data_IF_328799559004
#
_entry.id   IF_328799559004
#
_cell.length_a   1.000
_cell.length_b   1.000
_cell.length_c   1.000
_cell.angle_alpha   90.00
_cell.angle_beta   90.00
_cell.angle_gamma   90.00
#
_symmetry.space_group_name_H-M   'P 1'
#
loop_
_entity.id
_entity.type
_entity.pdbx_description
1 polymer ?
#
# COMPACT_ATOMS: atom_id res chain seq x y z
N UNK A 1 3.44 7.16 0.22
CA UNK A 1 2.62 7.05 1.53
C UNK A 1 1.27 7.74 1.72
N UNK A 2 0.33 6.99 0.95
CA UNK A 2 -1.39 7.12 0.93
C UNK A 2 -1.78 6.04 1.59
N UNK A 3 -2.08 6.10 2.67
CA UNK A 3 -2.61 4.46 3.50
C UNK A 3 -4.19 4.04 2.82
N UNK A 4 -4.91 5.13 2.60
CA UNK A 4 -5.82 5.06 1.63
C UNK A 4 -6.11 4.07 0.33
N UNK A 5 -5.34 4.24 -0.34
CA UNK A 5 -4.85 3.61 -1.64
C UNK A 5 -4.51 2.59 -1.62
N UNK A 6 -3.44 2.33 -0.53
CA UNK A 6 -2.43 0.76 -0.24
C UNK A 6 -3.34 -0.17 0.50
N UNK A 7 -4.42 0.41 0.91
CA UNK A 7 -5.44 -0.06 1.97
C UNK A 7 -6.35 -0.87 0.96
N UNK A 8 -6.82 -0.19 -0.43
CA UNK A 8 -8.22 -0.28 -0.69
C UNK A 8 -7.52 -1.24 -1.98
N UNK A 9 -6.47 -1.24 -2.45
CA UNK A 9 -6.10 -2.07 -4.00
C UNK A 9 -6.09 -3.68 -3.11
N UNK A 10 -5.27 -3.75 -1.99
CA UNK A 10 -5.59 -5.11 -2.04
C UNK A 10 -6.85 -5.28 -1.45
N UNK A 11 -7.35 -4.66 -0.74
CA UNK A 11 -8.31 -5.02 -0.26
C UNK A 11 -9.65 -5.69 -1.11
N UNK A 12 -9.56 -5.18 -2.64
CA UNK A 12 -10.24 -5.10 -3.89
C UNK A 12 -9.77 -6.41 -3.91
N UNK A 13 -8.62 -6.52 -4.18
CA UNK A 13 -7.83 -8.07 -5.02
C UNK A 13 -8.28 -8.93 -4.22
N UNK A 14 -8.53 -8.72 -2.99
CA UNK A 14 -8.82 -9.78 -1.45
C UNK A 14 -10.34 -10.02 -2.04
N UNK A 15 -11.32 -9.22 -2.40
CA UNK A 15 -12.91 -9.36 -2.70
C UNK A 15 -12.72 -10.36 -3.90
N UNK A 16 -11.99 -10.36 -5.04
CA UNK A 16 -12.09 -11.29 -6.05
C UNK A 16 -11.60 -12.48 -6.10
N UNK A 17 -10.73 -12.68 -5.15
CA UNK A 17 -10.06 -14.20 -4.18
C UNK A 17 -10.93 -14.82 -3.02
N UNK A 18 -12.24 -13.97 -3.23
CA UNK A 18 -13.19 -14.98 -2.01
C UNK A 18 -13.57 -14.83 -3.37
N UNK A 19 -14.45 -13.90 -3.85
CA UNK A 19 -15.26 -14.88 -5.29
C UNK A 19 -15.23 -15.61 -6.38
N UNK A 20 -13.54 -15.74 -6.15
CA UNK A 20 -12.90 -17.38 -6.89
C UNK A 20 -13.06 -18.73 -5.69
N UNK A 21 -13.53 -18.16 -4.62
CA UNK A 21 -13.59 -19.11 -3.65
C UNK A 21 -12.08 -19.29 -2.97
N UNK A 22 -11.56 -18.68 -3.25
CA UNK A 22 -9.67 -18.82 -2.91
C UNK A 22 -9.92 -18.05 -0.95
N UNK A 23 -10.35 -16.81 -1.14
CA UNK A 23 -10.23 -16.51 0.76
C UNK A 23 -11.96 -16.38 0.94
N UNK A 24 -11.88 -16.34 2.54
CA UNK A 24 -13.10 -15.71 3.15
C UNK A 24 -12.80 -14.17 3.37
N UNK A 25 -13.71 -13.17 4.57
CA UNK A 25 -13.45 -11.82 5.09
C UNK A 25 -12.19 -11.76 5.75
N UNK A 26 -11.83 -11.94 6.35
CA UNK A 26 -10.40 -12.28 7.00
C UNK A 26 -9.81 -12.40 6.21
N UNK A 27 -9.66 -13.15 5.60
CA UNK A 27 -8.03 -12.99 4.75
C UNK A 27 -7.87 -11.55 3.75
N UNK A 28 -8.90 -11.11 3.53
CA UNK A 28 -9.68 -10.01 2.98
C UNK A 28 -8.88 -8.46 3.76
N UNK A 29 -9.32 -8.70 5.00
CA UNK A 29 -8.82 -7.57 5.73
C UNK A 29 -7.32 -7.45 6.05
N UNK A 30 -6.60 -9.14 6.18
CA UNK A 30 -5.48 -9.06 6.59
C UNK A 30 -4.93 -8.64 5.30
N UNK A 31 -4.92 -8.90 3.94
CA UNK A 31 -4.64 -8.73 2.95
C UNK A 31 -4.77 -7.08 2.89
N UNK A 32 -5.16 -6.12 3.25
CA UNK A 32 -5.69 -4.78 3.46
C UNK A 32 -4.66 -3.93 4.55
N UNK A 33 -4.60 -4.73 5.63
CA UNK A 33 -3.92 -4.27 6.94
C UNK A 33 -2.22 -4.85 6.54
N UNK A 34 -2.09 -6.04 6.09
CA UNK A 34 -0.70 -5.69 5.53
C UNK A 34 -0.29 -4.87 4.03
N UNK A 35 -1.29 -4.38 3.59
CA UNK A 35 -0.77 -3.88 2.23
C UNK A 35 -0.63 -2.50 2.57
N UNK A 36 -1.19 -1.90 4.07
CA UNK A 36 -0.72 -0.84 4.70
C UNK A 36 0.70 -0.83 5.61
N UNK A 37 0.40 -2.10 6.11
CA UNK A 37 1.74 -2.02 6.82
C UNK A 37 3.47 -2.06 6.06
N UNK A 38 3.06 -2.94 4.81
CA UNK A 38 4.62 -2.70 4.16
C UNK A 38 5.21 -1.28 3.86
N UNK A 39 4.02 -0.42 4.34
CA UNK A 39 4.67 0.89 3.61
C UNK A 39 5.45 1.49 4.77
N UNK A 40 5.14 0.98 5.98
CA UNK A 40 6.37 1.28 6.92
C UNK A 40 7.76 1.11 6.71
N UNK A 41 8.46 0.69 5.52
CA UNK A 41 9.43 0.56 5.59
C UNK A 41 9.73 1.94 4.79
N UNK A 42 8.91 2.54 4.35
CA UNK A 42 9.29 4.11 4.61
C UNK A 42 9.58 4.92 5.83
N UNK A 43 8.47 4.60 6.86
CA UNK A 43 8.62 5.47 8.53
C UNK A 43 10.32 4.59 8.64
N UNK A 44 10.38 3.58 8.13
CA UNK A 44 11.71 3.17 8.73
C UNK A 44 12.85 3.99 8.34
N UNK A 45 13.00 3.66 6.81
CA UNK A 45 13.61 4.31 6.11
C UNK A 45 14.07 6.41 6.47
N UNK A 46 13.57 6.89 6.83
CA UNK A 46 13.04 8.17 7.17
C UNK A 46 14.22 8.08 8.41
N UNK A 47 13.23 7.43 9.70
CA UNK A 47 14.27 7.15 10.79
C UNK A 47 16.21 6.92 10.24
N UNK A 48 16.07 5.70 9.97
CA UNK A 48 17.45 5.23 9.70
C UNK A 48 18.43 6.82 9.03
N UNK A 49 17.67 7.03 7.97
CA UNK A 49 18.01 8.87 7.46
C UNK A 49 17.97 9.90 8.51
N UNK A 50 17.25 9.86 8.94
CA UNK A 50 17.36 10.69 9.94
C UNK A 50 18.27 11.69 11.11
N UNK A 51 19.48 12.62 11.20
CA UNK A 51 19.85 12.80 11.82
C UNK A 51 20.41 12.58 13.33
N UNK A 52 18.94 13.04 13.65
CA UNK A 52 18.41 13.04 15.05
C UNK A 52 18.03 11.85 15.54
N UNK A 53 17.63 11.03 15.00
CA UNK A 53 16.52 9.76 14.85
C UNK A 53 15.14 10.15 15.71
N UNK A 54 14.95 11.33 15.70
CA UNK A 54 13.93 11.68 16.41
C UNK A 54 12.63 10.80 16.06
N UNK A 55 11.75 9.96 16.74
CA UNK A 55 10.82 9.11 16.41
C UNK A 55 9.29 9.75 16.26
N UNK A 56 9.20 10.49 15.41
CA UNK A 56 8.15 11.24 15.77
C UNK A 56 7.43 10.80 13.94
N UNK A 57 6.37 10.44 14.40
CA UNK A 57 5.30 9.69 13.21
C UNK A 57 4.79 11.11 12.45
N UNK A 58 4.02 12.05 13.54
CA UNK A 58 3.99 13.00 12.41
C UNK A 58 5.09 14.20 11.73
N UNK A 59 6.45 13.98 12.33
CA UNK A 59 6.86 14.47 11.39
C UNK A 59 7.58 14.06 10.33
N UNK A 60 7.86 12.54 10.57
CA UNK A 60 8.05 11.54 9.05
C UNK A 60 6.94 11.95 8.38
N UNK A 61 5.92 11.89 8.57
CA UNK A 61 4.56 12.43 7.54
C UNK A 61 4.70 13.37 7.02
N UNK A 62 4.94 14.77 7.48
CA UNK A 62 5.38 15.95 7.15
C UNK A 62 6.10 16.18 6.40
N UNK A 63 7.29 15.21 6.53
CA UNK A 63 8.61 15.89 6.06
C UNK A 63 8.44 14.84 4.47
N UNK A 64 7.84 13.10 4.41
CA UNK A 64 7.54 12.88 3.49
C UNK A 64 6.23 13.84 2.72
N UNK A 65 4.94 14.17 2.92
CA UNK A 65 4.31 14.75 2.24
C UNK A 65 3.98 16.21 1.91
N UNK A 66 5.10 16.79 2.66
CA UNK A 66 5.42 18.36 1.99
C UNK A 66 6.34 18.90 1.63
N UNK A 67 7.65 18.63 2.34
CA UNK A 67 9.25 18.38 2.14
C UNK A 67 9.93 17.60 1.35
N UNK A 68 9.17 16.32 1.19
CA UNK A 68 9.73 15.64 0.34
C UNK A 68 11.57 15.25 0.39
N UNK A 69 11.50 15.01 1.71
CA UNK A 69 13.00 15.50 1.78
C UNK A 69 14.00 14.36 1.41
N UNK A 70 13.41 13.29 1.47
CA UNK A 70 13.97 11.68 1.47
C UNK A 70 13.76 10.72 0.12
N UNK A 71 14.39 9.87 -0.61
CA UNK A 71 13.98 9.27 -1.69
C UNK A 71 13.07 7.89 -0.59
N UNK A 72 12.00 7.73 -0.99
CA UNK A 72 10.91 7.33 -0.62
C UNK A 72 11.22 5.84 -1.18
N UNK A 73 12.18 5.36 -1.72
CA UNK A 73 12.16 4.04 -2.00
C UNK A 73 13.22 3.52 -0.90
N UNK A 74 13.18 2.17 -0.58
CA UNK A 74 13.53 1.21 0.54
C UNK A 74 14.39 -0.02 -0.67
N UNK A 75 14.68 -0.48 0.09
CA UNK A 75 15.65 -2.08 -0.56
C UNK A 75 14.81 -2.62 -1.36
N UNK A 76 12.99 -3.06 -0.60
CA UNK A 76 12.00 -3.70 -1.47
C UNK A 76 11.20 -3.44 -2.53
N UNK A 77 12.10 -2.09 -3.01
CA UNK A 77 11.73 -1.18 -3.88
C UNK A 77 12.36 -2.00 -5.06
N UNK A 78 14.11 -2.24 -4.89
CA UNK A 78 14.71 -2.37 -5.85
C UNK A 78 14.47 -3.49 -6.73
N UNK A 79 15.03 -3.92 -7.63
CA UNK A 79 14.82 -5.27 -8.19
C UNK A 79 15.48 -6.50 -7.76
N UNK A 80 16.32 -6.08 -6.88
CA UNK A 80 16.92 -6.87 -6.04
C UNK A 80 16.42 -7.72 -4.62
N UNK A 81 15.78 -6.68 -4.34
CA UNK A 81 14.58 -6.56 -3.12
C UNK A 81 13.11 -7.61 -3.42
N UNK A 82 12.71 -6.93 -4.94
CA UNK A 82 11.81 -7.69 -5.70
C UNK A 82 11.86 -8.94 -5.66
N UNK A 83 12.76 -9.29 -6.40
CA UNK A 83 13.38 -10.60 -6.65
C UNK A 83 13.37 -11.95 -5.51
N UNK A 84 14.11 -10.90 -4.12
CA UNK A 84 14.10 -11.57 -3.02
C UNK A 84 12.26 -11.73 -2.54
N UNK A 85 11.67 -10.99 -2.28
CA UNK A 85 10.40 -11.45 -1.57
C UNK A 85 9.47 -11.80 -2.61
N UNK A 86 9.72 -11.75 -3.96
CA UNK A 86 9.15 -12.81 -5.03
C UNK A 86 9.72 -14.33 -5.16
N UNK A 87 11.49 -14.76 -4.38
CA UNK A 87 11.46 -16.45 -4.31
C UNK A 87 10.34 -16.45 -3.10
N UNK A 88 10.40 -15.55 -2.13
CA UNK A 88 10.46 -15.98 -0.43
C UNK A 88 8.58 -16.21 -0.51
N UNK A 89 7.65 -15.50 -1.83
CA UNK A 89 6.52 -16.27 -2.10
C UNK A 89 6.19 -17.20 -2.35
N UNK A 90 6.84 -17.43 -3.50
CA UNK A 90 7.13 -19.21 -4.55
C UNK A 90 7.18 -20.02 -3.31
N UNK A 91 8.61 -19.39 -2.41
CA UNK A 91 8.95 -21.04 -2.01
C UNK A 91 7.60 -21.12 -0.57
N UNK A 92 6.75 -20.01 -0.34
CA UNK A 92 5.80 -20.19 0.44
C UNK A 92 4.90 -20.44 -0.19
N UNK A 93 4.57 -20.62 -1.19
CA UNK A 93 3.14 -21.37 -2.30
C UNK A 93 3.23 -22.67 -1.62
N UNK A 94 4.32 -23.26 -2.15
CA UNK A 94 4.27 -24.84 -1.95
C UNK A 94 4.17 -25.45 -0.62
N UNK A 95 4.44 -24.30 0.76
CA UNK A 95 4.06 -24.73 2.24
C UNK A 95 3.10 -24.43 2.44
N UNK A 96 2.07 -23.27 2.19
CA UNK A 96 0.90 -22.40 2.24
C UNK A 96 0.44 -21.84 1.69
N UNK A 97 -0.13 -22.04 0.77
CA UNK A 97 -0.86 -21.17 -0.73
C UNK A 97 -1.83 -19.93 -0.16
N UNK A 98 -2.53 -20.01 1.34
CA UNK A 98 -3.37 -19.03 1.31
C UNK A 98 -2.26 -17.86 1.63
N UNK A 99 -1.28 -18.40 2.37
CA UNK A 99 -0.43 -17.26 2.64
C UNK A 99 0.12 -17.07 1.95
N UNK A 100 1.13 -17.42 0.79
CA UNK A 100 2.02 -16.73 -0.36
C UNK A 100 0.62 -15.63 -0.97
N UNK A 101 -0.40 -16.02 -1.30
CA UNK A 101 -1.48 -15.10 -1.98
C UNK A 101 -1.41 -14.03 -1.33
N UNK A 102 -1.90 -13.90 0.19
CA UNK A 102 -1.72 -13.13 1.00
C UNK A 102 -0.56 -11.93 0.87
N UNK A 103 0.71 -12.60 1.17
CA UNK A 103 1.90 -11.81 0.79
C UNK A 103 1.99 -11.23 -0.53
N UNK A 104 1.80 -11.80 -1.18
CA UNK A 104 1.76 -11.62 -2.95
C UNK A 104 0.75 -10.29 -2.83
N UNK A 105 -0.50 -10.27 -2.81
CA UNK A 105 -1.32 -9.10 -2.66
C UNK A 105 -1.07 -8.32 -2.25
N UNK A 106 -0.52 -8.16 -1.05
CA UNK A 106 -0.18 -7.08 -0.28
C UNK A 106 1.00 -6.48 -0.65
N UNK A 107 2.43 -7.18 -0.89
CA UNK A 107 3.32 -7.06 -1.47
C UNK A 107 3.15 -6.02 -3.04
N UNK A 108 2.97 -6.78 -3.64
CA UNK A 108 2.66 -6.52 -5.33
C UNK A 108 1.71 -5.08 -5.55
N UNK A 109 0.86 -5.06 -4.46
CA UNK A 109 -0.04 -4.05 -4.70
C UNK A 109 0.75 -3.06 -4.16
N UNK A 110 1.40 -2.67 -2.97
CA UNK A 110 2.03 -1.49 -2.84
C UNK A 110 3.40 -1.11 -3.98
N UNK A 111 3.96 -2.45 -4.33
CA UNK A 111 5.28 -2.06 -5.50
C UNK A 111 4.36 -1.49 -6.59
N UNK A 112 3.18 -1.93 -7.18
CA UNK A 112 2.42 -1.44 -8.30
C UNK A 112 1.95 -0.23 -8.74
N UNK A 113 1.32 0.24 -6.65
CA UNK A 113 1.25 1.68 -6.70
C UNK A 113 2.56 2.75 -6.52
N UNK A 114 3.53 2.18 -6.38
CA UNK A 114 5.06 2.96 -5.78
C UNK A 114 5.83 3.34 -7.49
N UNK A 115 5.43 2.24 -7.95
CA UNK A 115 6.04 2.44 -9.44
C UNK A 115 5.20 2.83 -10.14
N UNK A 116 3.91 2.94 -10.28
CA UNK A 116 2.65 3.75 -11.39
C UNK A 116 2.58 5.25 -11.14
N UNK A 117 2.90 5.95 -10.14
CA UNK A 117 2.81 7.07 -9.26
C UNK A 117 4.27 8.24 -10.68
N UNK A 118 4.51 7.77 -11.81
CA UNK A 118 5.06 8.39 -12.58
C UNK A 118 4.31 8.81 -13.69
N UNK A 119 3.83 9.87 -13.10
CA UNK A 119 4.16 10.96 -14.63
C UNK A 119 4.03 12.64 -14.12
N UNK A 120 4.76 13.37 -15.26
CA UNK A 120 4.39 14.63 -14.85
C UNK A 120 3.36 15.74 -14.65
N UNK A 121 3.33 16.83 -13.76
CA UNK A 121 2.54 17.54 -13.51
C UNK A 121 0.90 17.16 -13.56
N UNK A 122 0.79 16.61 -12.01
CA UNK A 122 -0.09 16.47 -11.53
C UNK A 122 -0.64 17.54 -10.73
N UNK A 123 -1.77 18.09 -10.72
CA UNK A 123 -2.64 18.58 -9.91
C UNK A 123 -2.35 18.56 -8.23
N UNK A 124 -2.71 18.83 -7.99
CA UNK A 124 -2.50 18.36 -5.88
C UNK A 124 -3.71 18.66 -5.20
N UNK A 125 -4.59 18.22 -4.24
CA UNK A 125 -5.02 18.64 -3.51
C UNK A 125 -3.93 18.31 -2.14
N UNK A 126 -3.93 19.82 -1.28
CA UNK A 126 -3.49 20.12 -0.54
C UNK A 126 -4.39 20.37 1.19
N UNK A 127 -4.77 20.06 2.05
CA UNK A 127 -4.84 20.22 3.10
C UNK A 127 -4.33 19.55 4.35
N UNK A 128 -4.55 20.16 5.48
CA UNK A 128 -4.48 20.15 6.56
C UNK A 128 -5.49 19.06 7.67
N UNK A 129 -4.93 18.18 8.37
CA UNK A 129 -5.86 17.63 9.63
C UNK A 129 -5.34 17.61 10.49
N UNK A 130 -5.58 18.86 11.84
CA UNK A 130 -4.75 18.75 12.58
C UNK A 130 -3.58 19.40 12.48
N UNK A 131 -2.76 18.59 12.82
CA UNK A 131 -0.87 18.80 12.59
C UNK A 131 -0.44 17.95 11.43
N UNK A 132 -1.11 17.30 10.57
CA UNK A 132 -0.53 16.42 9.48
C UNK A 132 -1.24 17.23 8.12
N UNK A 133 -0.15 17.00 7.37
CA UNK A 133 0.18 17.82 6.02
C UNK A 133 -0.22 16.50 4.88
N UNK A 134 -0.86 16.98 4.37
CA UNK A 134 -1.91 15.95 3.45
C UNK A 134 -2.00 16.47 2.14
N UNK A 135 -1.03 15.60 0.77
CA UNK A 135 -1.08 16.02 -0.08
C UNK A 135 -1.54 15.17 -1.35
N UNK A 136 -2.40 15.33 -1.60
CA UNK A 136 -2.77 14.07 -2.64
C UNK A 136 -3.01 14.12 -4.19
N UNK A 137 -2.55 13.36 -5.11
CA UNK A 137 -3.31 13.69 -6.55
C UNK A 137 -4.44 13.79 -6.88
N UNK A 138 -4.69 14.58 -7.73
CA UNK A 138 -6.33 13.79 -8.46
C UNK A 138 -6.77 12.48 -9.40
N UNK A 139 -5.49 12.02 -9.29
CA UNK A 139 -5.22 10.24 -10.19
C UNK A 139 -5.52 9.62 -8.71
N UNK A 140 -4.52 9.52 -7.36
CA UNK A 140 -4.97 8.74 -6.67
C UNK A 140 -6.56 9.06 -5.86
N UNK A 141 -6.78 10.09 -5.59
CA UNK A 141 -8.43 9.99 -5.27
C UNK A 141 -9.35 9.56 -6.69
N UNK A 142 -8.99 9.49 -7.95
CA UNK A 142 -10.11 9.47 -8.44
C UNK A 142 -10.12 7.84 -8.72
N UNK A 143 -8.57 7.17 -8.42
CA UNK A 143 -8.31 5.72 -8.50
C UNK A 143 -9.16 5.07 -7.01
N UNK A 144 -8.89 5.72 -5.45
CA UNK A 144 -9.31 5.73 -4.36
C UNK A 144 -11.22 5.55 -4.34
N UNK A 145 -11.72 6.14 -5.43
CA UNK A 145 -13.11 6.33 -5.84
C UNK A 145 -13.48 5.35 -6.52
N UNK A 146 -12.93 4.83 -7.34
CA UNK A 146 -13.21 3.64 -8.54
C UNK A 146 -13.00 2.53 -7.93
N UNK A 147 -12.12 1.89 -6.92
CA UNK A 147 -12.10 1.13 -6.11
C UNK A 147 -13.15 1.28 -5.17
N UNK A 148 -13.22 1.96 -4.44
CA UNK A 148 -14.54 2.43 -3.22
C UNK A 148 -15.74 1.95 -3.81
N UNK A 149 -16.01 2.31 -5.25
CA UNK A 149 -17.03 1.80 -6.20
C UNK A 149 -17.22 0.49 -6.55
N UNK A 150 -15.84 -0.35 -7.00
CA UNK A 150 -15.57 -1.37 -7.31
C UNK A 150 -16.09 -2.67 -5.87
N UNK A 151 -15.50 -1.90 -4.95
CA UNK A 151 -15.78 -2.95 -3.64
C UNK A 151 -17.36 -2.76 -3.18
N UNK A 152 -18.00 -1.62 -3.53
CA UNK A 152 -19.03 -1.77 -3.26
C UNK A 152 -20.32 -3.10 -3.92
N UNK A 153 -19.50 -3.02 -5.10
CA UNK A 153 -20.47 -3.49 -6.31
C UNK A 153 -19.74 -5.26 -6.47
N UNK A 154 -18.46 -5.18 -5.89
CA UNK A 154 -17.99 -6.77 -5.61
C UNK A 154 -18.63 -7.24 -4.04
N UNK A 155 -18.79 -6.69 -2.79
CA UNK A 155 -19.50 -6.71 -1.73
C UNK A 155 -20.87 -6.91 -1.30
N UNK A 156 -21.51 -6.33 -2.57
CA UNK A 156 -23.15 -6.48 -2.55
C UNK A 156 -23.70 -7.91 -3.44
N UNK A 157 -22.85 -9.01 -3.52
CA UNK A 157 -22.96 -10.60 -3.75
C UNK A 157 -22.30 -11.46 -2.77
N UNK A 158 -21.42 -10.78 -1.96
CA UNK A 158 -20.81 -11.72 -0.86
C UNK A 158 -21.50 -11.73 0.32
N UNK A 159 -22.55 -10.82 0.95
CA UNK A 159 -23.05 -11.14 1.91
C UNK A 159 -24.88 -11.04 1.97
N UNK A 160 -25.18 -12.16 0.41
CA UNK A 160 -26.28 -12.46 0.32
C UNK A 160 -25.94 -13.99 -0.15
#
# INVERSE_FOLDING_TARGET
>A
MYPPTHFLLPFTIGLIFIKLGIFNIYHVFICAILGVLIDIDHYIMHIIKSKDKKLSLRDTWNQSTKYHAFRQRSFIHHNKGILIVSLIVILLFFINMTSAYIIAIAYYSHIILDYIHITKQEKYYKFRIFSLYLRESYSEVDLDIALSILILVLSAGIFI
#
